data_IF_702047086207
#
_entry.id   IF_702047086207
#
_cell.length_a   1.000
_cell.length_b   1.000
_cell.length_c   1.000
_cell.angle_alpha   90.00
_cell.angle_beta   90.00
_cell.angle_gamma   90.00
#
_symmetry.space_group_name_H-M   'P 1'
#
loop_
_entity.id
_entity.type
_entity.pdbx_description
1 polymer ?
#
# COMPACT_ATOMS: atom_id res chain seq x y z
N UNK A 1 -24.80 19.64 -12.13
CA UNK A 1 -24.10 19.31 -11.19
C UNK A 1 -24.52 20.00 -9.68
N UNK A 2 -24.31 19.55 -8.48
CA UNK A 2 -24.41 19.83 -7.08
C UNK A 2 -23.23 20.55 -6.98
N UNK A 3 -22.60 21.89 -6.87
CA UNK A 3 -21.36 22.61 -5.95
C UNK A 3 -21.98 22.54 -4.86
N UNK A 4 -20.81 22.20 -4.03
CA UNK A 4 -21.00 22.78 -2.30
C UNK A 4 -19.85 23.10 -2.26
N UNK A 5 -19.20 24.01 -1.95
CA UNK A 5 -17.91 24.79 -1.54
C UNK A 5 -17.88 25.05 0.27
N UNK A 6 -17.15 24.39 1.03
CA UNK A 6 -17.47 24.60 2.57
C UNK A 6 -17.61 25.95 2.75
N UNK A 7 -18.79 25.79 3.60
CA UNK A 7 -19.14 27.14 4.07
C UNK A 7 -20.46 28.19 3.07
N UNK A 8 -20.49 27.84 1.86
CA UNK A 8 -21.25 27.84 0.59
C UNK A 8 -22.70 27.46 0.43
N UNK A 9 -23.58 28.38 -0.27
CA UNK A 9 -25.10 27.66 -0.12
C UNK A 9 -24.65 26.82 -1.20
N UNK A 10 -25.41 25.68 -1.30
CA UNK A 10 -25.41 24.89 -2.59
C UNK A 10 -26.10 25.54 -3.93
N UNK A 11 -25.00 25.35 -5.16
CA UNK A 11 -25.29 26.00 -6.30
C UNK A 11 -25.87 24.93 -7.03
N UNK A 12 -26.72 25.30 -8.16
CA UNK A 12 -27.38 23.85 -8.82
C UNK A 12 -26.22 24.89 -10.61
N UNK A 13 -25.75 23.78 -11.05
CA UNK A 13 -25.17 24.53 -12.41
C UNK A 13 -25.32 22.88 -13.64
N UNK A 14 -25.63 23.71 -15.28
CA UNK A 14 -26.25 22.46 -15.80
C UNK A 14 -24.35 22.47 -16.74
N UNK A 15 -23.93 21.81 -17.19
CA UNK A 15 -22.95 21.68 -17.77
C UNK A 15 -23.02 20.21 -18.97
N UNK A 16 -22.22 20.52 -19.88
CA UNK A 16 -22.26 19.28 -21.09
C UNK A 16 -21.17 18.37 -20.79
N UNK A 17 -20.45 18.42 -19.45
CA UNK A 17 -19.87 17.13 -19.42
C UNK A 17 -19.47 17.21 -17.87
N UNK A 18 -19.02 16.32 -16.80
CA UNK A 18 -18.32 16.19 -15.75
C UNK A 18 -17.19 14.93 -15.35
N UNK A 19 -15.92 15.45 -15.02
CA UNK A 19 -14.83 14.90 -14.36
C UNK A 19 -14.85 14.60 -12.92
N UNK A 20 -14.88 13.70 -12.37
CA UNK A 20 -14.97 13.52 -11.04
C UNK A 20 -13.58 12.64 -10.43
N UNK A 21 -12.67 13.64 -10.23
CA UNK A 21 -11.43 13.62 -10.03
C UNK A 21 -11.00 13.42 -8.06
N UNK A 22 -11.83 13.30 -7.31
CA UNK A 22 -12.08 13.52 -6.06
C UNK A 22 -10.59 12.87 -5.32
N UNK A 23 -9.87 11.38 -6.14
CA UNK A 23 -9.62 10.84 -5.14
C UNK A 23 -10.03 9.73 -4.55
N UNK A 24 -9.61 8.48 -4.72
CA UNK A 24 -9.74 7.14 -3.88
C UNK A 24 -9.63 6.98 -2.36
N UNK A 25 -8.50 7.42 -1.99
CA UNK A 25 -7.60 7.19 -0.75
C UNK A 25 -7.95 8.80 -0.13
N UNK A 26 -9.30 8.86 0.03
CA UNK A 26 -9.76 10.18 1.39
C UNK A 26 -10.43 9.78 2.14
N UNK A 27 -11.03 8.51 2.57
CA UNK A 27 -12.09 8.20 3.79
C UNK A 27 -11.37 7.09 4.13
N UNK A 28 -10.43 7.48 5.37
CA UNK A 28 -9.94 5.92 5.95
C UNK A 28 -10.79 4.90 6.41
N UNK A 29 -10.26 3.90 6.33
CA UNK A 29 -11.07 2.53 6.96
C UNK A 29 -10.47 2.34 8.31
N UNK A 30 -10.84 2.31 9.35
CA UNK A 30 -10.17 2.18 10.68
C UNK A 30 -11.48 0.81 10.93
N UNK A 31 -10.16 -0.26 11.12
CA UNK A 31 -11.31 -1.24 11.90
C UNK A 31 -11.74 -1.35 12.86
N UNK A 32 -12.59 -1.98 13.86
CA UNK A 32 -12.06 -2.18 15.17
C UNK A 32 -12.36 -3.47 15.36
N UNK A 33 -11.60 -4.06 16.89
CA UNK A 33 -11.10 -5.00 17.53
C UNK A 33 -11.96 -5.25 18.59
N UNK A 34 -11.95 -6.53 18.66
CA UNK A 34 -12.76 -6.98 20.20
C UNK A 34 -11.77 -6.49 21.40
N UNK A 35 -11.80 -6.06 22.51
CA UNK A 35 -11.68 -5.72 23.14
C UNK A 35 -10.56 -4.32 23.10
N UNK A 36 -10.65 -3.56 22.26
CA UNK A 36 -10.13 -2.36 21.57
C UNK A 36 -10.08 -1.45 22.81
N UNK A 37 -11.04 -0.99 23.11
CA UNK A 37 -11.09 0.31 24.02
C UNK A 37 -10.53 -0.32 25.35
N UNK A 38 -10.26 -1.48 25.78
CA UNK A 38 -9.15 -1.71 27.15
C UNK A 38 -7.71 -1.54 26.50
N UNK A 39 -7.47 -1.07 25.30
CA UNK A 39 -6.43 -1.61 25.33
C UNK A 39 -5.67 -0.19 25.58
N UNK A 40 -4.10 -0.13 26.44
CA UNK A 40 -4.20 1.34 27.03
C UNK A 40 -2.68 2.19 26.61
N UNK A 41 -2.79 1.58 25.28
CA UNK A 41 -1.94 2.33 24.45
C UNK A 41 -2.47 3.29 23.60
N UNK A 42 -1.52 3.54 22.57
CA UNK A 42 -2.07 4.68 21.14
C UNK A 42 -2.65 3.41 20.02
N UNK A 43 -3.59 3.88 19.44
CA UNK A 43 -4.07 3.48 18.11
C UNK A 43 -4.03 4.52 17.21
N UNK A 44 -3.75 4.69 16.40
CA UNK A 44 -3.13 5.35 14.92
C UNK A 44 -3.68 4.64 13.67
N UNK A 45 -4.66 5.46 12.61
CA UNK A 45 -4.65 4.68 11.19
C UNK A 45 -3.35 5.25 10.71
N UNK A 46 -3.15 5.25 9.55
CA UNK A 46 -2.38 5.59 8.84
C UNK A 46 -2.63 6.95 8.02
N UNK A 47 -3.59 7.00 7.89
CA UNK A 47 -3.88 8.49 7.53
C UNK A 47 -3.64 10.45 8.34
N UNK A 48 -3.44 9.26 10.07
CA UNK A 48 -2.90 10.21 10.53
C UNK A 48 -1.70 10.13 10.84
N UNK A 49 -0.96 9.25 10.53
CA UNK A 49 0.91 9.26 10.68
C UNK A 49 1.22 10.31 9.94
N UNK A 50 2.10 11.18 10.72
CA UNK A 50 2.71 12.41 9.83
C UNK A 50 4.42 12.34 10.25
N UNK A 51 4.44 11.78 11.49
CA UNK A 51 6.25 11.39 11.84
C UNK A 51 6.84 10.53 12.52
N UNK A 52 7.72 9.63 11.93
CA UNK A 52 8.39 9.01 12.70
C UNK A 52 9.03 8.56 13.80
N UNK A 53 9.31 9.59 14.66
CA UNK A 53 9.35 9.86 15.99
C UNK A 53 8.57 9.61 16.93
N UNK A 54 7.22 9.52 16.24
CA UNK A 54 5.59 8.39 17.20
C UNK A 54 6.21 7.02 17.84
N UNK A 55 7.15 6.41 16.85
CA UNK A 55 7.09 4.67 16.99
C UNK A 55 8.94 5.12 18.29
N UNK A 56 9.90 6.39 18.40
CA UNK A 56 10.71 6.14 19.04
C UNK A 56 10.74 5.18 20.76
N UNK A 57 11.03 4.22 21.09
CA UNK A 57 11.45 3.24 22.26
C UNK A 57 10.05 2.59 22.79
N UNK A 58 9.09 3.14 21.22
CA UNK A 58 7.72 1.77 21.70
C UNK A 58 7.90 0.49 20.94
N UNK A 59 7.14 -0.62 21.26
CA UNK A 59 6.92 -1.59 20.68
C UNK A 59 5.75 -1.43 19.54
N UNK A 60 6.06 -1.42 18.89
CA UNK A 60 4.80 -0.88 17.70
C UNK A 60 4.13 -2.47 16.86
N UNK A 61 2.76 -2.68 16.66
CA UNK A 61 2.25 -3.34 16.09
C UNK A 61 1.36 -2.53 14.71
N UNK A 62 1.94 -3.04 13.84
CA UNK A 62 1.28 -2.98 12.61
C UNK A 62 0.46 -3.75 11.38
N UNK A 63 -0.93 -3.18 11.41
CA UNK A 63 -1.76 -4.03 11.24
C UNK A 63 -2.22 -3.88 9.57
N UNK A 64 -2.04 -4.93 8.44
CA UNK A 64 -1.83 -4.41 7.32
C UNK A 64 -0.59 -4.23 6.69
N UNK A 65 -0.42 -5.44 5.51
CA UNK A 65 1.29 -5.28 4.81
C UNK A 65 0.75 -5.49 3.54
N UNK A 66 0.43 -3.91 3.33
CA UNK A 66 -0.09 -2.74 1.63
C UNK A 66 1.10 -2.13 1.88
N UNK A 67 1.33 -1.29 1.16
CA UNK A 67 2.66 -0.61 0.62
C UNK A 67 2.88 0.87 2.03
N UNK A 68 1.68 0.95 2.67
CA UNK A 68 1.84 1.83 3.67
C UNK A 68 2.14 1.18 4.94
N UNK A 69 1.76 -0.24 4.99
CA UNK A 69 2.37 -0.64 6.23
C UNK A 69 3.57 -0.89 6.21
N UNK A 70 4.28 -0.98 5.08
CA UNK A 70 5.38 -1.49 4.83
C UNK A 70 6.12 -0.51 5.00
N UNK A 71 6.19 0.69 4.40
CA UNK A 71 7.15 2.33 4.72
C UNK A 71 6.67 2.77 5.72
N UNK A 72 5.53 2.61 7.00
CA UNK A 72 5.70 2.76 8.49
C UNK A 72 6.35 1.71 9.32
N UNK A 73 6.39 0.14 8.93
CA UNK A 73 7.36 -0.35 9.13
C UNK A 73 8.59 -0.17 9.05
N UNK A 74 8.88 0.20 7.92
CA UNK A 74 10.85 0.14 7.78
C UNK A 74 10.89 1.46 8.73
N UNK A 75 9.94 2.62 8.95
CA UNK A 75 9.97 4.17 9.78
C UNK A 75 10.63 3.44 10.42
N UNK A 76 9.66 2.85 11.78
CA UNK A 76 9.43 2.43 12.78
C UNK A 76 10.48 1.54 13.00
N UNK A 77 11.24 0.44 12.40
CA UNK A 77 12.50 -0.14 12.65
C UNK A 77 13.62 1.26 12.52
N UNK A 78 13.63 2.14 11.99
CA UNK A 78 15.31 2.83 11.62
C UNK A 78 14.76 4.01 12.72
N UNK A 79 13.68 4.12 12.99
CA UNK A 79 13.79 5.24 13.71
C UNK A 79 14.04 5.11 15.42
N UNK A 80 14.07 3.87 15.86
CA UNK A 80 14.12 3.57 17.35
C UNK A 80 12.73 2.98 18.06
N UNK A 81 12.35 2.19 16.98
CA UNK A 81 11.08 1.65 17.90
C UNK A 81 11.72 0.65 18.72
N UNK A 82 11.17 0.12 19.83
CA UNK A 82 11.77 -0.89 20.32
C UNK A 82 11.80 -2.91 20.10
N UNK A 83 10.53 -2.94 18.82
CA UNK A 83 10.22 -3.90 18.43
C UNK A 83 8.88 -3.22 17.48
N UNK A 84 9.18 -4.05 16.06
CA UNK A 84 8.12 -3.93 15.13
C UNK A 84 7.80 -5.63 14.72
N UNK A 85 6.06 -5.25 14.39
CA UNK A 85 5.18 -6.57 14.66
C UNK A 85 4.41 -6.59 13.83
N UNK A 86 4.69 -6.68 12.57
CA UNK A 86 3.38 -6.65 11.42
C UNK A 86 2.38 -7.91 10.98
N UNK A 87 1.19 -7.42 11.57
CA UNK A 87 0.18 -8.57 11.22
C UNK A 87 -1.12 -8.58 9.71
N UNK A 88 -0.77 -9.78 9.57
CA UNK A 88 -1.22 -10.08 8.22
C UNK A 88 -2.54 -10.97 8.27
N UNK A 89 -3.85 -11.02 7.49
CA UNK A 89 -4.71 -11.62 7.38
C UNK A 89 -4.50 -13.09 6.19
N UNK A 90 -3.82 -12.74 5.36
CA UNK A 90 -3.46 -13.54 4.26
C UNK A 90 -1.96 -13.76 3.89
N UNK A 91 -1.04 -13.42 4.31
CA UNK A 91 0.23 -13.44 4.16
C UNK A 91 1.02 -12.36 3.37
N UNK A 92 1.92 -11.71 2.62
CA UNK A 92 1.98 -11.05 1.55
C UNK A 92 3.13 -11.18 1.02
N UNK A 93 3.73 -10.72 -0.14
CA UNK A 93 4.85 -10.64 -0.63
C UNK A 93 5.78 -9.60 -0.94
N UNK A 94 6.73 -9.17 -0.29
CA UNK A 94 7.36 -8.22 -0.36
C UNK A 94 8.27 -7.62 -1.62
N UNK A 95 8.48 -7.10 -2.47
CA UNK A 95 9.09 -7.32 -3.89
C UNK A 95 10.07 -5.60 -3.88
N UNK A 96 11.37 -5.21 -4.10
CA UNK A 96 11.92 -4.36 -4.56
C UNK A 96 11.25 -3.29 -5.40
N UNK A 97 11.50 -2.03 -5.36
CA UNK A 97 10.90 -1.54 -6.48
C UNK A 97 12.31 -1.38 -7.49
N UNK A 98 13.23 -1.75 -7.26
CA UNK A 98 14.32 -1.51 -8.02
C UNK A 98 14.93 -3.00 -7.74
N UNK A 99 15.36 -4.09 -8.63
CA UNK A 99 16.42 -5.02 -8.31
C UNK A 99 17.85 -4.80 -7.54
N UNK A 100 18.35 -3.59 -8.10
CA UNK A 100 19.68 -2.98 -7.82
C UNK A 100 20.86 -3.52 -9.20
N UNK A 101 21.60 -2.20 -9.04
CA UNK A 101 22.32 -2.18 -11.08
C UNK A 101 21.73 -1.78 -11.83
N UNK A 102 21.98 -1.69 -12.62
CA UNK A 102 21.09 -1.05 -14.13
C UNK A 102 19.77 -1.73 -14.91
N UNK A 103 19.47 -2.48 -13.75
CA UNK A 103 17.51 -2.59 -13.87
C UNK A 103 16.86 -1.83 -14.32
N UNK A 104 15.58 -1.43 -15.02
CA UNK A 104 14.48 -0.87 -14.80
C UNK A 104 14.18 -0.65 -13.72
N UNK A 105 12.69 -0.18 -13.54
CA UNK A 105 11.68 -0.23 -12.41
C UNK A 105 11.08 -1.66 -12.36
N UNK A 106 10.77 -2.04 -11.48
CA UNK A 106 10.05 -2.90 -11.50
C UNK A 106 8.66 -2.92 -12.24
N UNK A 107 8.27 -1.46 -12.47
CA UNK A 107 7.20 -1.49 -12.88
C UNK A 107 7.21 -1.53 -14.71
N UNK A 108 8.61 -0.63 -14.81
CA UNK A 108 8.55 -0.82 -16.47
C UNK A 108 8.71 -3.02 -17.28
N UNK A 109 8.79 -3.36 -15.98
CA UNK A 109 8.98 -4.51 -15.98
C UNK A 109 7.52 -5.52 -16.31
N UNK A 110 6.78 -5.06 -14.92
CA UNK A 110 5.42 -5.56 -15.03
C UNK A 110 4.11 -5.08 -16.56
N UNK A 111 4.84 -3.34 -16.20
CA UNK A 111 4.19 -2.84 -17.39
C UNK A 111 4.58 -3.36 -18.77
N UNK A 112 4.08 -4.23 -19.38
CA UNK A 112 4.19 -4.58 -20.82
C UNK A 112 3.17 -3.61 -21.67
N UNK A 113 3.52 -3.79 -23.22
CA UNK A 113 2.86 -3.11 -24.15
C UNK A 113 1.30 -3.49 -24.44
N UNK A 114 1.25 -4.87 -23.89
CA UNK A 114 -0.54 -5.36 -24.06
C UNK A 114 -0.97 -4.32 -22.94
N UNK A 115 -0.65 -3.72 -21.83
CA UNK A 115 -1.74 -3.13 -21.07
C UNK A 115 -1.96 -1.70 -21.40
N UNK A 116 -1.13 -1.22 -22.64
CA UNK A 116 -1.40 -0.27 -23.32
C UNK A 116 -2.28 -0.68 -24.83
N UNK A 117 -2.55 -1.43 -25.06
CA UNK A 117 -2.92 -1.83 -26.62
C UNK A 117 -4.48 -1.50 -26.37
N UNK A 118 -4.72 -0.85 -27.37
CA UNK A 118 -5.96 -0.45 -27.43
C UNK A 118 -6.81 -1.74 -26.81
N UNK A 119 -7.67 -1.37 -25.83
CA UNK A 119 -9.55 -2.50 -25.80
C UNK A 119 -10.23 -2.20 -25.98
N UNK A 120 -11.08 -2.79 -27.77
CA UNK A 120 -12.45 -2.76 -27.73
C UNK A 120 -13.29 -2.46 -26.82
N UNK A 121 -14.51 -1.51 -26.96
CA UNK A 121 -15.32 -1.59 -26.49
C UNK A 121 -15.94 -2.66 -25.09
N UNK A 122 -16.18 -3.59 -26.34
CA UNK A 122 -16.90 -5.14 -25.86
C UNK A 122 -16.13 -5.42 -24.96
N UNK A 123 -15.09 -5.70 -24.51
CA UNK A 123 -14.22 -6.16 -24.38
C UNK A 123 -13.98 -5.31 -22.63
N UNK A 124 -13.52 -4.24 -22.78
CA UNK A 124 -13.35 -3.19 -21.52
C UNK A 124 -15.22 -3.66 -20.68
N UNK A 125 -15.96 -3.65 -21.60
CA UNK A 125 -17.47 -3.53 -20.68
C UNK A 125 -17.89 -4.83 -20.13
N UNK A 126 -17.21 -5.93 -20.16
CA UNK A 126 -17.31 -7.37 -19.85
C UNK A 126 -16.45 -7.79 -18.82
N UNK A 127 -15.36 -6.52 -18.92
CA UNK A 127 -13.78 -6.77 -17.71
C UNK A 127 -12.96 -7.88 -18.17
N UNK A 128 -12.96 -8.70 -19.70
CA UNK A 128 -12.31 -9.72 -20.06
C UNK A 128 -10.82 -9.54 -19.54
N UNK A 129 -9.98 -8.22 -19.78
CA UNK A 129 -8.95 -8.18 -19.37
C UNK A 129 -8.34 -8.27 -17.95
N UNK A 130 -9.12 -7.46 -17.22
CA UNK A 130 -9.07 -7.96 -15.60
C UNK A 130 -9.62 -9.81 -15.00
N UNK A 131 -10.37 -10.49 -16.02
CA UNK A 131 -10.93 -11.55 -15.49
C UNK A 131 -9.53 -12.44 -15.53
N UNK A 132 -9.10 -12.67 -17.23
CA UNK A 132 -7.87 -12.96 -17.27
C UNK A 132 -6.64 -12.88 -16.43
N UNK A 133 -6.37 -11.69 -16.08
CA UNK A 133 -4.88 -11.13 -15.72
C UNK A 133 -5.06 -11.57 -14.27
N UNK A 134 -6.07 -11.20 -12.80
CA UNK A 134 -6.47 -11.47 -11.97
C UNK A 134 -6.34 -12.80 -11.80
N UNK A 135 -7.13 -13.91 -12.40
CA UNK A 135 -6.82 -15.36 -12.41
C UNK A 135 -5.19 -15.92 -12.68
N UNK A 136 -4.63 -15.65 -13.92
CA UNK A 136 -3.18 -15.50 -13.99
C UNK A 136 -2.58 -15.06 -13.02
N UNK A 137 -2.54 -13.84 -12.89
CA UNK A 137 -1.90 -13.07 -11.48
C UNK A 137 -1.78 -14.27 -9.87
N UNK A 138 -2.87 -14.21 -9.72
CA UNK A 138 -3.49 -15.12 -8.37
C UNK A 138 -3.11 -16.51 -7.64
N UNK A 139 -3.12 -17.26 -9.75
CA UNK A 139 -2.34 -18.52 -9.74
C UNK A 139 -0.66 -18.56 -9.77
N UNK A 140 -0.02 -17.31 -10.13
CA UNK A 140 1.61 -17.34 -10.33
C UNK A 140 1.81 -17.06 -8.85
N UNK A 141 1.17 -16.12 -8.44
CA UNK A 141 1.47 -15.70 -6.79
C UNK A 141 1.23 -17.12 -6.13
N UNK A 142 0.05 -17.63 -6.04
CA UNK A 142 -0.36 -18.94 -5.43
C UNK A 142 0.82 -19.88 -5.22
N UNK A 143 1.13 -20.10 -6.77
CA UNK A 143 2.38 -21.15 -7.01
C UNK A 143 4.30 -20.72 -6.36
N UNK A 144 4.16 -19.43 -6.79
CA UNK A 144 5.81 -18.98 -6.11
C UNK A 144 5.43 -19.09 -4.76
N UNK A 145 4.32 -18.05 -3.74
CA UNK A 145 4.85 -17.69 -2.65
C UNK A 145 3.38 -18.44 -1.44
N UNK A 146 2.78 -19.29 -2.12
CA UNK A 146 1.46 -20.25 -1.44
C UNK A 146 0.41 -19.24 -0.85
N UNK A 147 0.37 -18.05 -1.51
CA UNK A 147 -0.32 -16.80 -1.12
C UNK A 147 -1.12 -16.47 -2.55
N UNK A 148 -2.03 -16.65 -2.78
CA UNK A 148 -2.85 -15.73 -3.99
C UNK A 148 -3.21 -14.44 -3.52
N UNK A 149 -2.41 -13.73 -2.88
CA UNK A 149 -2.65 -11.96 -2.45
C UNK A 149 -1.24 -11.22 -3.16
N UNK A 150 -1.29 -10.17 -4.16
CA UNK A 150 -0.66 -9.59 -4.48
C UNK A 150 0.84 -9.14 -4.29
N UNK A 151 1.63 -8.74 -4.93
CA UNK A 151 2.62 -7.95 -4.85
C UNK A 151 2.21 -6.63 -4.03
N UNK A 152 2.85 -6.17 -2.50
CA UNK A 152 3.17 -5.00 -2.27
C UNK A 152 4.75 -4.54 -2.40
N UNK A 153 5.12 -3.68 -2.98
CA UNK A 153 6.16 -2.98 -3.30
C UNK A 153 6.41 -2.31 -1.73
N UNK A 154 7.70 -2.15 -1.87
CA UNK A 154 8.39 -1.02 -0.39
C UNK A 154 9.64 -0.28 -1.33
N UNK A 155 9.23 0.45 -1.22
CA UNK A 155 10.78 1.57 -1.82
C UNK A 155 11.70 2.32 -0.56
N UNK A 156 12.27 1.04 0.72
CA UNK A 156 13.23 1.09 1.33
C UNK A 156 13.94 1.58 0.26
N UNK A 157 15.19 2.97 0.38
CA UNK A 157 16.56 3.38 -0.24
C UNK A 157 17.17 2.83 0.92
N UNK A 158 17.95 1.34 0.42
CA UNK A 158 19.44 1.38 0.57
C UNK A 158 20.36 2.18 1.21
N UNK A 159 20.28 3.15 2.43
CA UNK A 159 20.75 3.70 2.95
C UNK A 159 22.29 2.55 3.34
N UNK A 160 23.72 2.61 2.81
CA UNK A 160 24.77 1.55 2.54
C UNK A 160 24.66 1.42 3.66
N UNK A 161 24.32 0.38 4.66
CA UNK A 161 24.81 -0.50 5.31
C UNK A 161 25.22 -1.49 4.74
N UNK A 162 26.87 -1.33 5.85
CA UNK A 162 27.66 -2.79 5.01
C UNK A 162 26.84 -4.00 5.45
N UNK A 163 27.02 -5.43 5.30
CA UNK A 163 26.58 -6.35 5.85
C UNK A 163 27.62 -7.17 7.21
N UNK A 164 28.53 -6.34 8.35
CA UNK A 164 28.69 -5.99 9.21
C UNK A 164 28.04 -5.47 9.91
N UNK A 165 27.14 -3.98 9.93
CA UNK A 165 26.83 -3.12 10.40
C UNK A 165 25.44 -3.83 11.18
N UNK A 166 24.91 -4.52 10.19
CA UNK A 166 23.46 -5.14 10.63
C UNK A 166 23.45 -6.48 11.28
N UNK A 167 24.86 -6.47 11.86
CA UNK A 167 24.92 -8.04 12.84
C UNK A 167 24.89 -7.51 14.23
N UNK A 168 24.97 -6.14 14.56
CA UNK A 168 25.02 -5.80 16.00
C UNK A 168 23.90 -5.89 16.56
N UNK A 169 22.65 -5.77 15.53
CA UNK A 169 21.01 -5.83 16.52
C UNK A 169 20.26 -6.67 16.26
N UNK A 170 20.92 -7.75 16.36
CA UNK A 170 19.67 -8.98 15.97
C UNK A 170 20.37 -9.89 17.54
N UNK A 171 19.65 -9.40 18.30
CA UNK A 171 19.35 -10.07 19.44
C UNK A 171 17.81 -10.40 19.77
#
# INVERSE_FOLDING_TARGET
VSLQAEGAEPRMEAWDAVAVCSGLHNVPRVPRFPGQDGFGGDILHSADYRDPELFRGKRVAIVGTGETGFDMGYAAATHGAASVTMITRHGFVSVPACFGGNYPPLDCIIMNFATHAWESQWAQRVGMHWWVTTKFTRLGFLLMTGCSYGFNQWVGKRYNMTWEEGRKHIV
#
